data_IF_809649645059
#
_entry.id   IF_809649645059
#
_cell.length_a   1.000
_cell.length_b   1.000
_cell.length_c   1.000
_cell.angle_alpha   90.00
_cell.angle_beta   90.00
_cell.angle_gamma   90.00
#
_symmetry.space_group_name_H-M   'P 1'
#
loop_
_entity.id
_entity.type
_entity.pdbx_description
1 polymer ?
#
# COMPACT_ATOMS: atom_id res chain seq x y z
N UNK A 1 17.35 -18.42 18.18
CA UNK A 1 15.94 -17.78 18.21
C UNK A 1 16.00 -16.80 19.74
N UNK A 2 16.27 -15.76 19.75
CA UNK A 2 16.49 -14.87 21.15
C UNK A 2 15.33 -14.97 21.94
N UNK A 3 15.47 -15.47 23.00
CA UNK A 3 14.17 -15.27 23.87
C UNK A 3 13.97 -13.98 24.19
N UNK A 4 12.84 -13.48 23.67
CA UNK A 4 12.49 -11.67 23.64
C UNK A 4 12.06 -11.64 25.13
N UNK A 5 11.82 -11.09 26.03
CA UNK A 5 11.15 -11.27 27.17
C UNK A 5 10.18 -10.83 26.70
N UNK A 6 9.01 -11.06 27.67
CA UNK A 6 7.38 -10.84 27.60
C UNK A 6 6.79 -9.34 27.62
N UNK A 7 7.81 -8.67 28.14
CA UNK A 7 7.71 -7.12 28.04
C UNK A 7 7.82 -6.34 27.08
N UNK A 8 8.83 -7.03 26.12
CA UNK A 8 9.46 -6.32 24.37
C UNK A 8 8.46 -7.28 23.63
N UNK A 9 7.45 -8.35 23.85
CA UNK A 9 6.25 -8.64 22.80
C UNK A 9 5.33 -7.66 23.23
N UNK A 10 5.09 -7.65 24.08
CA UNK A 10 3.76 -6.59 24.13
C UNK A 10 3.88 -5.63 24.16
N UNK A 11 5.16 -5.00 23.78
CA UNK A 11 5.32 -3.42 23.60
C UNK A 11 5.15 -3.70 21.87
N UNK A 12 5.74 -4.50 21.27
CA UNK A 12 6.12 -4.72 20.18
C UNK A 12 4.17 -5.10 19.57
N UNK A 13 3.59 -5.82 20.40
CA UNK A 13 1.93 -5.91 19.61
C UNK A 13 1.18 -4.79 19.97
N UNK A 14 1.48 -3.86 21.28
CA UNK A 14 0.66 -2.55 21.08
C UNK A 14 1.03 -1.36 20.11
N UNK A 15 2.75 -1.95 19.67
CA UNK A 15 2.96 -0.80 18.74
C UNK A 15 2.26 -0.72 17.37
N UNK A 16 1.99 0.78 17.20
CA UNK A 16 1.15 0.74 15.63
C UNK A 16 1.96 0.32 14.47
N UNK A 17 1.17 -0.34 13.95
CA UNK A 17 2.30 -0.96 12.42
C UNK A 17 2.20 0.17 11.27
N UNK A 18 2.93 1.14 12.53
CA UNK A 18 3.13 2.37 10.66
C UNK A 18 4.16 2.45 9.15
N UNK A 19 4.62 0.83 9.49
CA UNK A 19 5.28 0.48 8.11
C UNK A 19 3.98 0.12 6.99
N UNK A 20 3.33 -1.10 7.85
CA UNK A 20 2.33 -2.05 7.03
C UNK A 20 1.35 -0.56 6.17
N UNK A 21 1.26 0.70 7.06
CA UNK A 21 -0.08 1.58 6.44
C UNK A 21 0.56 2.07 5.87
N UNK A 22 1.85 2.94 6.12
CA UNK A 22 2.75 3.55 4.67
C UNK A 22 2.99 2.81 3.42
N UNK A 23 2.89 1.30 3.24
CA UNK A 23 2.98 0.62 2.43
C UNK A 23 1.60 -0.06 1.79
N UNK A 24 0.19 0.53 2.71
CA UNK A 24 -1.14 0.29 2.05
C UNK A 24 -1.46 2.01 1.57
N UNK A 25 -0.36 3.43 1.49
CA UNK A 25 -1.30 4.08 1.20
C UNK A 25 -0.22 4.47 -0.07
N UNK A 26 0.78 3.79 0.02
CA UNK A 26 1.81 4.36 -1.09
C UNK A 26 0.83 3.35 -2.33
N UNK A 27 0.62 1.85 -1.97
CA UNK A 27 0.24 0.99 -3.46
C UNK A 27 -1.15 1.81 -3.64
N UNK A 28 -1.67 2.06 -2.56
CA UNK A 28 -3.23 2.36 -2.81
C UNK A 28 -3.40 4.02 -3.43
N UNK A 29 -2.32 4.70 -3.70
CA UNK A 29 -2.13 5.90 -4.59
C UNK A 29 -1.62 5.57 -5.53
N UNK A 30 -0.88 4.37 -5.79
CA UNK A 30 -0.16 4.57 -6.94
C UNK A 30 -1.17 3.39 -8.31
N UNK A 31 -2.19 2.48 -7.30
CA UNK A 31 -2.83 1.95 -8.07
C UNK A 31 -4.15 2.96 -8.67
N UNK A 32 -4.59 4.01 -7.48
CA UNK A 32 -5.52 5.04 -8.46
C UNK A 32 -4.98 5.96 -9.47
N UNK A 33 -3.70 6.22 -8.90
CA UNK A 33 -2.91 6.90 -10.38
C UNK A 33 -2.79 6.34 -11.68
N UNK A 34 -2.24 5.28 -11.46
CA UNK A 34 -2.52 4.07 -12.71
C UNK A 34 -3.57 3.99 -13.37
N UNK A 35 -5.00 3.80 -12.57
CA UNK A 35 -6.05 3.70 -12.32
C UNK A 35 -6.51 5.02 -13.66
N UNK A 36 -6.65 5.93 -13.21
CA UNK A 36 -6.38 7.24 -13.92
C UNK A 36 -5.98 7.29 -14.93
N UNK A 37 -4.61 7.40 -14.97
CA UNK A 37 -3.84 7.31 -15.97
C UNK A 37 -4.30 6.23 -17.14
N UNK A 38 -4.62 5.07 -16.73
CA UNK A 38 -5.04 4.12 -18.07
C UNK A 38 -6.14 4.98 -18.58
N UNK A 39 -7.44 4.91 -17.86
CA UNK A 39 -8.34 4.96 -17.99
C UNK A 39 -8.84 6.69 -18.64
N UNK A 40 -7.99 7.63 -18.80
CA UNK A 40 -8.04 8.90 -19.01
C UNK A 40 -7.16 9.27 -19.86
N UNK A 41 -5.84 8.91 -19.71
CA UNK A 41 -5.08 9.32 -20.30
C UNK A 41 -4.73 8.08 -21.60
N UNK A 42 -4.99 7.03 -21.75
CA UNK A 42 -4.99 6.37 -22.59
C UNK A 42 -6.28 5.31 -23.48
N UNK A 43 -7.14 5.27 -22.46
CA UNK A 43 -8.64 4.59 -23.05
C UNK A 43 -9.36 5.27 -23.50
N UNK A 44 -9.87 6.48 -22.55
CA UNK A 44 -10.73 7.97 -23.70
C UNK A 44 -10.31 8.32 -24.46
N UNK A 45 -8.69 8.41 -24.53
CA UNK A 45 -7.93 9.41 -25.46
C UNK A 45 -7.86 8.54 -26.53
N UNK A 46 -7.99 7.40 -27.02
CA UNK A 46 -7.70 6.27 -28.00
C UNK A 46 -9.04 5.65 -28.53
N UNK A 47 -10.22 5.01 -27.41
CA UNK A 47 -10.93 4.36 -27.81
C UNK A 47 -10.60 3.08 -27.65
N UNK A 48 -11.46 1.75 -27.76
CA UNK A 48 -11.14 0.61 -27.66
C UNK A 48 -10.61 0.08 -28.61
N UNK A 49 -9.26 -0.55 -28.51
CA UNK A 49 -8.42 -1.24 -29.68
C UNK A 49 -9.43 -1.99 -30.22
N UNK A 50 -9.51 -1.71 -31.55
CA UNK A 50 -10.31 -2.64 -33.06
C UNK A 50 -9.74 -4.11 -32.78
#
# INVERSE_FOLDING_TARGET
>A
MSEMSEDEQRRILESPPRGTWAVILAIGIAMLLGWLYFFFGLFMSHGPVA
#
